data_IF_658971502845
#
_entry.id   IF_658971502845
#
_cell.length_a   1.000
_cell.length_b   1.000
_cell.length_c   1.000
_cell.angle_alpha   90.00
_cell.angle_beta   90.00
_cell.angle_gamma   90.00
#
_symmetry.space_group_name_H-M   'P 1'
#
loop_
_entity.id
_entity.type
_entity.pdbx_description
1 polymer ?
#
# COMPACT_ATOMS: atom_id res chain seq x y z
N UNK A 1 8.46 12.51 -32.65
CA UNK A 1 9.78 12.12 -32.36
C UNK A 1 10.20 11.01 -31.34
N UNK A 2 10.31 9.93 -31.99
CA UNK A 2 10.80 9.07 -30.54
C UNK A 2 12.55 9.23 -30.66
N UNK A 3 12.82 9.42 -29.25
CA UNK A 3 13.66 9.95 -28.88
C UNK A 3 14.43 8.43 -28.31
N UNK A 4 15.33 8.12 -28.74
CA UNK A 4 16.32 6.95 -28.44
C UNK A 4 16.19 6.57 -26.94
N UNK A 5 16.40 5.88 -26.77
CA UNK A 5 16.26 5.25 -24.79
C UNK A 5 17.68 5.83 -24.59
N UNK A 6 18.09 6.69 -23.81
CA UNK A 6 18.78 7.27 -22.97
C UNK A 6 19.57 5.89 -22.68
N UNK A 7 20.65 5.18 -23.41
CA UNK A 7 21.47 4.15 -22.33
C UNK A 7 22.03 4.71 -20.96
N UNK A 8 22.19 4.95 -20.19
CA UNK A 8 22.51 5.28 -18.42
C UNK A 8 23.60 3.95 -18.45
N UNK A 9 24.56 4.31 -18.34
CA UNK A 9 25.56 3.14 -17.97
C UNK A 9 25.56 2.66 -16.84
N UNK A 10 25.06 3.32 -15.81
CA UNK A 10 25.29 3.78 -14.45
C UNK A 10 24.05 4.89 -13.75
N UNK A 11 23.44 3.84 -12.14
CA UNK A 11 21.89 4.58 -11.50
C UNK A 11 22.74 4.83 -10.20
N UNK A 12 21.93 5.12 -9.69
CA UNK A 12 22.66 5.58 -8.28
C UNK A 12 21.65 4.42 -7.45
N UNK A 13 19.98 4.03 -7.70
CA UNK A 13 18.95 2.99 -7.33
C UNK A 13 18.89 2.22 -8.14
N UNK A 14 18.81 0.22 -8.34
CA UNK A 14 18.18 -0.46 -9.39
C UNK A 14 17.25 -1.14 -8.17
N UNK A 15 16.24 -1.26 -8.26
CA UNK A 15 15.38 -1.85 -7.93
C UNK A 15 14.66 -2.68 -8.92
N UNK A 16 14.78 -4.11 -8.45
CA UNK A 16 13.81 -5.27 -8.88
C UNK A 16 12.80 -5.67 -8.32
N UNK A 17 12.26 -5.55 -9.05
CA UNK A 17 10.13 -6.15 -9.12
C UNK A 17 9.52 -4.24 -8.97
N UNK A 18 7.99 -4.91 -9.18
CA UNK A 18 7.13 -3.47 -9.26
C UNK A 18 6.32 -3.70 -8.60
N UNK A 19 6.48 -4.46 -7.49
CA UNK A 19 5.29 -4.55 -6.21
C UNK A 19 5.41 -3.13 -5.42
N UNK A 20 4.31 -3.38 -4.22
CA UNK A 20 4.35 -2.09 -3.49
C UNK A 20 5.45 -1.46 -2.87
N UNK A 21 6.27 -2.59 -2.37
CA UNK A 21 7.83 -2.50 -1.58
C UNK A 21 8.48 -2.10 -2.96
N UNK A 22 8.72 -2.31 -4.23
CA UNK A 22 10.10 -2.11 -5.32
C UNK A 22 9.12 -0.70 -5.65
N UNK A 23 8.02 0.21 -5.50
CA UNK A 23 7.47 0.88 -6.51
C UNK A 23 7.85 2.24 -5.17
N UNK A 24 7.02 1.84 -4.12
CA UNK A 24 7.60 2.89 -2.85
C UNK A 24 9.32 3.44 -2.85
N UNK A 25 9.97 2.18 -2.68
CA UNK A 25 11.67 2.25 -2.82
C UNK A 25 12.15 3.08 -4.13
N UNK A 26 11.26 2.64 -5.08
CA UNK A 26 11.90 3.54 -6.33
C UNK A 26 11.22 5.13 -6.56
N UNK A 27 10.09 5.24 -6.00
CA UNK A 27 9.37 6.62 -5.90
C UNK A 27 10.26 7.34 -5.08
N UNK A 28 9.88 6.98 -3.84
CA UNK A 28 11.63 7.54 -2.78
C UNK A 28 12.66 8.13 -3.70
N UNK A 29 13.33 7.02 -3.81
CA UNK A 29 14.78 7.14 -4.20
C UNK A 29 14.27 8.21 -5.24
N UNK A 30 13.60 8.43 -6.24
CA UNK A 30 13.38 9.52 -7.25
C UNK A 30 13.21 10.53 -6.88
N UNK A 31 11.97 10.65 -5.92
CA UNK A 31 11.54 11.66 -5.19
C UNK A 31 12.94 12.61 -4.78
N UNK A 32 13.59 12.07 -3.77
CA UNK A 32 15.18 12.76 -3.08
C UNK A 32 15.95 12.55 -4.22
N UNK A 33 15.90 12.60 -5.61
CA UNK A 33 16.94 13.45 -6.62
C UNK A 33 17.83 12.41 -6.66
N UNK A 34 17.69 10.96 -6.83
CA UNK A 34 18.74 9.93 -7.29
C UNK A 34 18.34 9.57 -8.45
N UNK A 35 19.05 8.91 -9.30
CA UNK A 35 18.48 8.48 -10.37
C UNK A 35 18.50 6.80 -10.56
N UNK A 36 17.05 6.18 -10.54
CA UNK A 36 16.66 5.42 -10.50
C UNK A 36 16.47 4.02 -11.84
N UNK A 37 16.84 3.39 -11.21
CA UNK A 37 16.56 2.01 -12.44
C UNK A 37 15.81 1.18 -11.84
N UNK A 38 13.90 1.16 -12.39
CA UNK A 38 13.24 0.02 -12.08
C UNK A 38 13.17 -1.21 -12.60
N UNK A 39 13.39 -2.17 -12.24
CA UNK A 39 13.55 -3.68 -13.72
C UNK A 39 12.19 -3.96 -12.63
N UNK A 40 11.42 -4.57 -13.70
CA UNK A 40 10.13 -5.32 -13.79
C UNK A 40 10.27 -6.94 -14.60
N UNK A 41 10.12 -8.38 -14.15
CA UNK A 41 10.24 -9.32 -15.10
C UNK A 41 9.10 -9.52 -16.10
N UNK A 42 7.88 -9.21 -15.48
CA UNK A 42 6.84 -9.10 -16.33
C UNK A 42 6.58 -7.76 -17.12
N UNK A 43 5.33 -8.06 -18.70
CA UNK A 43 5.23 -6.61 -19.06
C UNK A 43 4.12 -5.99 -18.18
N UNK A 44 3.62 -6.41 -17.28
CA UNK A 44 3.01 -5.37 -16.76
C UNK A 44 3.50 -5.34 -15.16
N UNK A 45 3.39 -3.92 -14.40
CA UNK A 45 3.33 -3.82 -12.92
C UNK A 45 2.66 -4.15 -11.84
N UNK A 46 3.21 -4.19 -10.64
CA UNK A 46 2.48 -4.69 -10.11
C UNK A 46 2.72 -5.80 -9.06
N UNK A 47 3.02 -6.93 -9.95
CA UNK A 47 3.06 -8.53 -9.48
C UNK A 47 1.67 -8.55 -8.36
N UNK A 48 1.88 -9.44 -7.71
CA UNK A 48 1.02 -9.56 -6.52
C UNK A 48 0.42 -9.08 -5.74
N UNK A 49 1.01 -7.89 -5.89
CA UNK A 49 0.51 -7.04 -5.32
C UNK A 49 -1.36 -5.88 -5.98
N UNK A 50 -0.79 -6.04 -7.11
CA UNK A 50 -1.76 -5.42 -8.31
C UNK A 50 -3.00 -6.52 -7.86
N UNK A 51 -2.95 -8.00 -7.03
CA UNK A 51 -4.28 -9.01 -6.91
C UNK A 51 -4.61 -8.53 -5.39
N UNK A 52 -3.72 -8.19 -4.79
CA UNK A 52 -3.85 -7.91 -3.37
C UNK A 52 -5.53 -6.55 -3.47
N UNK A 53 -5.95 -6.90 -1.97
CA UNK A 53 -6.98 -6.27 -1.74
C UNK A 53 -6.82 -4.86 -1.78
N UNK A 54 -5.37 -4.50 -1.26
CA UNK A 54 -4.61 -2.83 -1.52
C UNK A 54 -4.94 -2.59 -0.20
N UNK A 55 -4.83 -3.23 0.73
CA UNK A 55 -5.39 -2.68 2.44
C UNK A 55 -3.67 -2.77 3.03
N UNK A 56 -3.54 -1.96 3.63
CA UNK A 56 -1.83 -2.23 4.49
C UNK A 56 -2.10 -1.73 5.84
N UNK A 57 -1.37 -2.48 6.43
CA UNK A 57 -1.57 -2.32 8.36
C UNK A 57 -0.50 -2.02 8.41
N UNK A 58 -0.34 -0.18 9.21
CA UNK A 58 0.03 0.58 9.39
C UNK A 58 -0.73 1.38 10.99
N UNK A 59 0.08 0.75 11.93
CA UNK A 59 -0.58 1.58 12.97
C UNK A 59 -0.19 2.97 13.17
N UNK A 60 -0.68 3.65 13.95
CA UNK A 60 -0.08 4.88 14.53
C UNK A 60 0.23 6.24 13.55
N UNK A 61 -1.12 6.42 12.25
CA UNK A 61 -0.94 7.21 11.26
C UNK A 61 -1.53 8.30 11.85
N UNK A 62 -1.08 9.36 11.34
CA UNK A 62 -2.01 10.36 11.32
C UNK A 62 -3.60 10.56 10.84
N UNK A 63 -3.79 9.91 9.77
CA UNK A 63 -5.00 10.16 9.17
C UNK A 63 -5.81 8.57 10.01
N UNK A 64 -5.77 7.95 10.90
CA UNK A 64 -6.21 7.17 11.59
C UNK A 64 -6.32 7.74 12.80
N UNK A 65 -5.58 8.44 13.34
CA UNK A 65 -6.11 9.03 14.90
C UNK A 65 -7.07 10.35 14.50
N UNK A 66 -7.17 10.79 12.98
CA UNK A 66 -8.10 11.82 12.70
C UNK A 66 -9.68 10.99 12.48
N UNK A 67 -9.82 9.88 12.15
CA UNK A 67 -10.99 9.51 12.11
C UNK A 67 -11.56 9.51 14.01
N UNK A 68 -11.12 9.66 14.74
CA UNK A 68 -11.77 10.19 16.36
C UNK A 68 -12.21 8.91 17.10
N UNK A 69 -12.04 8.20 16.52
CA UNK A 69 -12.86 6.71 16.73
C UNK A 69 -11.78 5.48 17.56
N UNK A 70 -10.14 5.48 17.22
CA UNK A 70 -9.45 4.42 17.30
C UNK A 70 -8.89 4.91 18.75
N UNK A 71 -9.51 3.60 19.47
CA UNK A 71 -8.94 3.70 20.77
C UNK A 71 -7.51 2.98 21.09
N UNK A 72 -6.84 2.97 19.56
CA UNK A 72 -5.64 2.14 19.48
C UNK A 72 -4.53 2.80 20.08
N UNK A 73 -3.37 2.17 20.63
CA UNK A 73 -1.83 3.20 21.18
C UNK A 73 -0.54 2.00 20.55
N UNK A 74 0.55 2.69 21.01
CA UNK A 74 1.78 1.89 20.76
C UNK A 74 1.54 0.74 21.88
N UNK A 75 1.38 1.26 22.60
CA UNK A 75 1.62 -0.75 23.90
C UNK A 75 0.86 -1.49 23.21
N UNK A 76 -0.81 -1.14 22.81
CA UNK A 76 -1.62 -2.02 22.31
C UNK A 76 -1.03 -2.91 21.17
N UNK A 77 -0.69 -2.04 20.10
CA UNK A 77 0.31 -2.29 18.86
C UNK A 77 1.40 -3.80 19.36
N UNK A 78 2.02 -2.78 19.82
CA UNK A 78 3.21 -4.04 20.44
C UNK A 78 3.01 -5.27 21.63
N UNK A 79 1.88 -4.89 21.87
CA UNK A 79 1.65 -6.21 22.93
C UNK A 79 1.07 -7.28 21.39
N UNK A 80 -0.14 -7.06 20.59
CA UNK A 80 -0.52 -7.35 19.88
C UNK A 80 0.31 -8.38 18.65
N UNK A 81 1.46 -7.67 18.56
CA UNK A 81 2.56 -8.30 17.13
C UNK A 81 3.65 -9.35 18.12
N UNK A 82 3.98 -8.94 19.72
CA UNK A 82 4.48 -9.71 20.38
C UNK A 82 3.82 -11.23 20.69
N UNK A 83 2.35 -11.03 21.02
CA UNK A 83 1.43 -12.04 20.74
C UNK A 83 1.29 -13.19 19.95
N UNK A 84 1.22 -12.33 18.75
CA UNK A 84 1.33 -13.21 17.01
C UNK A 84 2.70 -13.65 16.69
N UNK A 85 3.56 -13.03 16.77
CA UNK A 85 4.41 -12.91 16.00
C UNK A 85 6.15 -13.11 17.09
N UNK A 86 5.95 -14.58 17.28
CA UNK A 86 6.40 -14.99 18.47
C UNK A 86 8.48 -14.98 18.15
N UNK A 87 9.04 -14.35 19.05
CA UNK A 87 10.37 -14.38 19.13
C UNK A 87 10.43 -12.28 18.52
N UNK A 88 9.79 -11.88 18.50
CA UNK A 88 9.79 -10.27 17.60
C UNK A 88 10.18 -9.38 18.39
N UNK A 89 10.01 -9.87 19.93
CA UNK A 89 10.06 -8.70 21.10
C UNK A 89 11.34 -8.04 21.06
N UNK A 90 12.40 -8.67 20.62
CA UNK A 90 14.07 -8.22 20.64
C UNK A 90 13.99 -8.00 19.07
N UNK A 91 13.41 -8.24 18.11
CA UNK A 91 13.85 -8.38 17.02
C UNK A 91 13.61 -6.24 16.33
N UNK A 92 14.69 -5.98 16.46
CA UNK A 92 15.04 -4.48 15.57
C UNK A 92 13.85 -4.57 14.46
N UNK A 93 13.70 -5.32 13.65
CA UNK A 93 12.89 -4.85 12.93
C UNK A 93 11.14 -4.45 12.72
N UNK A 94 10.92 -4.83 14.00
CA UNK A 94 9.62 -4.97 14.44
C UNK A 94 9.44 -2.92 15.19
N UNK A 95 10.69 -2.72 15.99
CA UNK A 95 11.17 -1.42 16.21
C UNK A 95 11.06 -0.21 15.16
N UNK A 96 11.68 -0.82 14.27
CA UNK A 96 11.85 -0.02 13.13
C UNK A 96 10.80 -0.01 11.86
N UNK A 97 9.43 -1.15 11.97
CA UNK A 97 8.15 -1.28 11.32
C UNK A 97 7.79 -0.40 11.66
N UNK A 98 7.18 -0.14 13.48
CA UNK A 98 6.45 0.91 14.17
C UNK A 98 6.97 1.66 14.25
N UNK A 99 7.81 2.33 13.57
CA UNK A 99 8.83 4.00 13.84
C UNK A 99 8.49 3.94 12.65
N UNK A 100 8.60 3.34 11.46
CA UNK A 100 9.13 3.86 10.11
C UNK A 100 7.60 4.04 9.14
N UNK A 101 6.91 3.27 9.01
CA UNK A 101 5.41 2.68 8.12
C UNK A 101 4.74 4.29 8.25
N UNK A 102 4.49 4.76 9.34
CA UNK A 102 3.11 6.19 9.79
C UNK A 102 3.83 6.98 8.87
N UNK A 103 5.42 7.21 9.13
CA UNK A 103 6.24 8.22 8.31
C UNK A 103 6.26 7.96 6.87
N UNK A 104 6.23 6.84 6.07
CA UNK A 104 6.05 6.28 5.31
C UNK A 104 4.96 6.56 4.19
N UNK A 105 4.03 6.54 4.98
CA UNK A 105 2.41 6.84 4.36
C UNK A 105 2.41 8.31 4.46
N UNK A 106 2.86 9.16 5.35
CA UNK A 106 3.16 10.70 5.13
C UNK A 106 3.86 11.07 4.22
N UNK A 107 5.17 10.68 3.95
CA UNK A 107 5.51 10.74 3.22
C UNK A 107 4.54 10.75 1.36
N UNK A 108 4.45 9.20 0.97
CA UNK A 108 3.99 9.21 0.05
C UNK A 108 2.71 10.11 -0.19
N UNK A 109 1.64 10.63 0.95
CA UNK A 109 0.85 11.71 0.67
C UNK A 109 0.94 12.91 0.34
N UNK A 110 2.66 13.68 1.05
CA UNK A 110 3.07 14.58 0.49
C UNK A 110 3.91 14.85 -1.23
N UNK A 111 4.20 13.76 -1.19
CA UNK A 111 5.60 13.86 -2.54
C UNK A 111 5.14 12.88 -3.56
N UNK A 112 3.41 12.50 -3.51
CA UNK A 112 2.96 11.53 -4.53
C UNK A 112 2.01 11.49 -4.78
N UNK A 113 1.13 11.15 -5.77
CA UNK A 113 -0.62 10.78 -5.88
C UNK A 113 -0.97 9.60 -4.94
N UNK A 114 -0.15 8.80 -4.50
CA UNK A 114 -0.96 7.99 -3.25
C UNK A 114 -1.21 8.79 -1.90
N UNK A 115 -2.78 8.84 -1.74
CA UNK A 115 -3.31 8.88 -0.82
C UNK A 115 -4.06 7.60 -0.05
N UNK A 116 -3.67 7.11 0.99
CA UNK A 116 -4.29 6.41 1.84
C UNK A 116 -5.16 6.72 2.77
N UNK A 117 -6.60 6.02 2.65
CA UNK A 117 -7.39 6.39 3.75
C UNK A 117 -7.42 5.56 5.02
N UNK A 118 -8.03 5.93 6.41
CA UNK A 118 -8.12 4.29 6.96
C UNK A 118 -9.80 3.90 7.00
N UNK A 119 -9.69 2.52 7.23
CA UNK A 119 -11.04 1.52 6.85
C UNK A 119 -11.76 1.68 8.13
N UNK A 120 -12.79 2.28 8.28
CA UNK A 120 -13.71 2.79 9.72
C UNK A 120 -14.09 1.59 10.49
N UNK A 121 -14.14 0.53 10.13
CA UNK A 121 -14.75 -0.73 10.74
C UNK A 121 -13.71 -2.18 10.13
N UNK A 122 -12.42 -2.20 10.62
CA UNK A 122 -11.49 -3.30 9.86
C UNK A 122 -11.00 -3.65 11.09
N UNK A 123 -11.39 -5.07 11.72
CA UNK A 123 -10.72 -5.40 13.40
C UNK A 123 -9.66 -6.51 12.59
N UNK A 124 -8.97 -6.37 13.57
CA UNK A 124 -7.44 -6.73 13.74
C UNK A 124 -7.72 -8.43 13.14
N UNK A 125 -7.12 -9.15 12.38
CA UNK A 125 -7.32 -10.73 12.18
C UNK A 125 -7.66 -11.61 13.24
N UNK A 126 -7.25 -11.41 14.57
CA UNK A 126 -7.01 -11.83 15.94
C UNK A 126 -7.35 -11.41 16.66
N UNK A 127 -8.83 -11.15 16.78
CA UNK A 127 -9.54 -10.21 17.63
C UNK A 127 -9.29 -10.71 19.34
N UNK A 128 -9.17 -11.98 19.48
CA UNK A 128 -9.16 -12.06 20.62
C UNK A 128 -7.60 -12.42 21.10
N UNK A 129 -6.81 -11.47 20.65
CA UNK A 129 -5.21 -11.63 21.07
C UNK A 129 -5.43 -10.01 21.79
N UNK A 130 -4.55 -10.25 23.09
CA UNK A 130 -4.05 -9.25 23.97
C UNK A 130 -3.98 -7.75 22.72
N UNK A 131 -4.07 -7.07 23.20
CA UNK A 131 -3.24 -5.54 22.16
C UNK A 131 -4.41 -5.37 21.17
N UNK A 132 -5.37 -6.36 20.49
CA UNK A 132 -5.81 -5.94 18.89
C UNK A 132 -6.84 -4.95 19.45
N UNK A 133 -7.16 -4.28 17.92
CA UNK A 133 -8.26 -3.25 17.96
C UNK A 133 -9.29 -3.79 17.10
N UNK A 134 -10.64 -3.04 16.77
CA UNK A 134 -11.70 -3.38 15.94
C UNK A 134 -11.28 -2.51 14.99
N UNK A 135 -10.67 -0.95 14.69
CA UNK A 135 -10.24 -0.03 13.46
C UNK A 135 -9.16 0.21 13.74
N UNK A 136 -8.33 1.18 13.09
CA UNK A 136 -7.44 2.67 13.17
C UNK A 136 -5.84 1.71 12.53
N UNK A 137 -6.11 0.48 12.21
CA UNK A 137 -4.79 -0.46 11.66
C UNK A 137 -4.88 -0.45 10.06
N UNK A 138 -5.46 -0.16 10.06
CA UNK A 138 -5.83 -0.84 8.10
C UNK A 138 -6.07 0.81 7.53
N UNK A 139 -5.23 0.86 6.70
CA UNK A 139 -5.95 1.80 5.35
C UNK A 139 -5.48 1.59 4.31
N UNK A 140 -6.30 1.81 3.21
CA UNK A 140 -6.63 1.59 1.94
C UNK A 140 -6.19 3.13 1.17
N UNK A 141 -5.87 2.58 -0.55
CA UNK A 141 -5.93 3.57 -1.20
C UNK A 141 -7.00 4.06 -1.72
N UNK A 142 -7.40 5.50 -1.72
CA UNK A 142 -8.27 6.46 -2.06
C UNK A 142 -8.42 5.95 -3.88
N UNK A 143 -9.43 6.06 -4.08
CA UNK A 143 -9.77 5.68 -5.82
C UNK A 143 -8.40 6.32 -6.35
N UNK A 144 -8.49 6.06 -7.46
CA UNK A 144 -6.89 6.93 -8.76
C UNK A 144 -8.46 6.54 -9.68
N UNK A 145 -7.90 8.23 -10.21
CA UNK A 145 -8.28 7.91 -11.70
C UNK A 145 -7.09 7.62 -12.74
N UNK A 146 -7.59 6.36 -13.26
CA UNK A 146 -6.46 5.90 -14.01
C UNK A 146 -6.67 6.64 -15.52
N UNK A 147 -7.40 7.28 -15.85
CA UNK A 147 -7.01 8.73 -17.13
C UNK A 147 -6.00 9.12 -17.05
N UNK A 148 -5.29 9.33 -16.31
CA UNK A 148 -4.05 10.48 -15.81
C UNK A 148 -2.84 9.48 -16.40
N UNK A 149 -2.63 8.56 -16.31
CA UNK A 149 -1.75 7.17 -16.86
C UNK A 149 -1.68 7.00 -18.06
N UNK A 150 -2.34 7.94 -19.21
CA UNK A 150 -2.76 7.64 -20.56
C UNK A 150 -2.28 6.80 -21.13
N UNK A 151 -1.08 6.53 -22.31
CA UNK A 151 -0.49 5.39 -22.74
C UNK A 151 0.07 4.56 -21.76
N UNK A 152 0.48 4.82 -20.47
CA UNK A 152 1.09 4.10 -19.49
C UNK A 152 -0.13 2.86 -18.48
N UNK A 153 -1.57 3.12 -19.35
CA UNK A 153 -2.03 2.41 -18.66
C UNK A 153 -2.56 1.11 -18.63
N UNK A 154 -1.80 0.60 -20.67
CA UNK A 154 -1.57 -0.56 -20.33
C UNK A 154 -0.16 -1.05 -19.99
N UNK A 155 0.14 -0.85 -18.78
CA UNK A 155 1.06 -1.26 -18.14
C UNK A 155 0.62 -2.05 -16.47
N UNK A 156 -0.53 -1.45 -16.10
CA UNK A 156 -1.18 -1.89 -15.32
C UNK A 156 -1.56 -3.72 -15.43
N UNK A 157 -1.15 -4.10 -14.57
CA UNK A 157 -1.88 -5.89 -14.25
C UNK A 157 -3.49 -6.02 -14.14
N UNK A 158 -3.90 -6.29 -14.45
CA UNK A 158 -5.44 -6.55 -14.60
C UNK A 158 -5.86 -7.15 -13.16
N UNK A 159 -6.88 -6.81 -12.51
CA UNK A 159 -7.57 -7.50 -11.75
C UNK A 159 -7.49 -9.19 -11.75
N UNK A 160 -7.90 -10.24 -10.91
CA UNK A 160 -7.77 -11.35 -11.21
C UNK A 160 -9.22 -11.28 -11.50
N UNK A 161 -10.12 -12.53 -12.53
CA UNK A 161 -11.39 -12.13 -13.08
C UNK A 161 -12.48 -12.48 -11.89
N UNK A 162 -11.70 -13.31 -10.81
CA UNK A 162 -13.05 -13.42 -10.00
C UNK A 162 -13.20 -12.16 -8.87
N UNK A 163 -12.71 -11.11 -9.18
CA UNK A 163 -12.72 -9.97 -8.31
C UNK A 163 -13.08 -8.68 -9.22
N UNK A 164 -13.68 -8.50 -10.85
CA UNK A 164 -14.53 -8.34 -11.87
C UNK A 164 -15.71 -8.88 -11.95
N UNK A 165 -16.64 -7.79 -12.32
CA UNK A 165 -17.84 -7.97 -12.75
C UNK A 165 -17.86 -7.65 -14.23
N UNK A 166 -18.18 -8.13 -15.04
CA UNK A 166 -18.12 -8.48 -16.76
C UNK A 166 -16.66 -8.28 -17.33
N UNK A 167 -16.08 -9.30 -17.02
CA UNK A 167 -14.56 -9.54 -16.94
C UNK A 167 -13.82 -8.36 -16.88
N UNK A 168 -14.31 -7.41 -16.67
CA UNK A 168 -12.88 -6.22 -16.61
C UNK A 168 -13.45 -5.03 -15.59
N UNK A 169 -14.55 -4.77 -15.52
CA UNK A 169 -14.96 -4.00 -14.25
C UNK A 169 -14.52 -4.48 -12.70
N UNK A 170 -13.78 -3.51 -12.36
CA UNK A 170 -13.35 -3.87 -10.91
C UNK A 170 -14.30 -2.74 -10.23
N UNK A 171 -14.94 -4.12 -8.98
CA UNK A 171 -16.02 -3.72 -8.25
C UNK A 171 -14.78 -3.17 -6.80
N UNK A 172 -15.61 -1.81 -6.00
CA UNK A 172 -15.18 -2.59 -4.71
C UNK A 172 -16.26 -2.76 -3.65
N UNK A 173 -16.17 -2.49 -2.36
CA UNK A 173 -17.19 -3.09 -1.44
C UNK A 173 -18.64 -2.31 -1.13
N UNK A 174 -17.46 -0.71 -1.84
CA UNK A 174 -18.57 0.15 -1.22
C UNK A 174 -19.34 0.12 -2.85
N UNK A 175 -19.43 0.20 -3.69
CA UNK A 175 -20.10 -0.29 -4.74
C UNK A 175 -21.40 -1.13 -5.20
N UNK A 176 -20.76 -2.87 -3.60
CA UNK A 176 -22.06 -3.39 -4.40
C UNK A 176 -23.45 -3.43 -3.42
N UNK A 177 -23.33 -2.04 -3.13
CA UNK A 177 -24.82 -2.04 -2.96
C UNK A 177 -25.72 -1.22 -4.10
N UNK A 178 -24.69 -0.71 -4.98
CA UNK A 178 -25.40 0.05 -6.04
C UNK A 178 -26.06 -0.95 -7.06
N UNK A 179 -25.17 -2.42 -6.80
CA UNK A 179 -25.55 -3.26 -8.10
C UNK A 179 -26.73 -4.31 -7.25
N UNK A 180 -27.32 -4.14 -5.84
CA UNK A 180 -28.17 -4.74 -5.27
C UNK A 180 -30.00 -4.10 -5.30
N UNK A 181 -29.85 -2.29 -5.93
CA UNK A 181 -31.55 -1.52 -6.26
C UNK A 181 -31.74 -2.25 -7.71
N UNK A 182 -32.35 -2.58 -7.61
CA UNK A 182 -33.22 -3.13 -8.80
C UNK A 182 -33.86 -1.99 -9.83
#
# INVERSE_FOLDING_TARGET
>A
MTTKPKVVEKFDVIVLGSGAAGMTAAVVAATEGLDVCLLEKDTQIGGTTAWSGGQVWVPGTRVAREMGHSTDSPEAVRAYLSALVTGSERDPRMAAFLETAPKVVAYLTRHTQVCLRPVPHYPDYYPDCTGATVSGRVLEPESFDASALGSKLKWLRLPLPEFTLFNDMMVAREDVPCFRQP
#
